data_IF_960718511679
#
_entry.id   IF_960718511679
#
_cell.length_a   1.000
_cell.length_b   1.000
_cell.length_c   1.000
_cell.angle_alpha   90.00
_cell.angle_beta   90.00
_cell.angle_gamma   90.00
#
_symmetry.space_group_name_H-M   'P 1'
#
loop_
_entity.id
_entity.type
_entity.pdbx_description
1 polymer ?
#
# COMPACT_ATOMS: atom_id res chain seq x y z
N UNK A 1 12.78 -4.21 8.89
CA UNK A 1 13.28 -5.90 9.01
C UNK A 1 13.87 -6.11 10.50
N UNK A 2 14.46 -5.33 11.20
CA UNK A 2 15.22 -5.99 12.55
C UNK A 2 14.20 -6.99 13.02
N UNK A 3 12.39 -6.34 13.45
CA UNK A 3 12.02 -7.26 14.38
C UNK A 3 11.57 -8.79 13.30
N UNK A 4 11.18 -8.41 12.13
CA UNK A 4 11.36 -10.08 11.53
C UNK A 4 12.17 -10.75 11.26
N UNK A 5 13.54 -10.17 11.31
CA UNK A 5 14.79 -10.77 11.46
C UNK A 5 15.31 -11.15 12.32
N UNK A 6 14.83 -10.62 13.47
CA UNK A 6 14.85 -11.53 15.33
C UNK A 6 13.73 -12.02 15.71
N UNK A 7 12.77 -12.51 15.00
CA UNK A 7 11.89 -12.88 14.78
C UNK A 7 10.40 -12.29 16.19
N UNK A 8 10.64 -11.25 16.25
CA UNK A 8 10.09 -10.39 16.92
C UNK A 8 8.32 -10.10 16.13
N UNK A 9 7.23 -9.79 17.28
CA UNK A 9 6.34 -9.65 16.64
C UNK A 9 5.73 -8.14 15.96
N UNK A 10 5.09 -8.10 14.92
CA UNK A 10 5.00 -6.94 14.33
C UNK A 10 4.33 -5.71 15.12
N UNK A 11 3.82 -4.58 15.07
CA UNK A 11 3.07 -3.81 16.02
C UNK A 11 1.84 -4.08 15.95
N UNK A 12 1.35 -4.50 14.43
CA UNK A 12 0.38 -5.00 13.84
C UNK A 12 0.24 -6.75 13.13
N UNK A 13 -0.76 -6.89 13.59
CA UNK A 13 -1.02 -8.36 12.62
C UNK A 13 -1.46 -8.18 11.02
N UNK A 14 -0.74 -8.53 10.09
CA UNK A 14 -0.20 -8.43 8.84
C UNK A 14 -1.45 -8.74 7.99
N UNK A 15 -1.49 -10.24 8.52
CA UNK A 15 -2.23 -11.32 7.49
C UNK A 15 -3.79 -11.01 7.25
N UNK A 16 -3.92 -11.13 5.84
CA UNK A 16 -4.72 -10.71 5.69
C UNK A 16 -5.75 -9.42 4.87
N UNK A 17 -4.09 -8.17 5.46
CA UNK A 17 -4.75 -7.18 5.04
C UNK A 17 -4.15 -6.69 4.17
N UNK A 18 -4.35 -5.27 3.71
CA UNK A 18 -3.97 -4.50 2.49
C UNK A 18 -3.26 -3.47 3.03
N UNK A 19 -1.74 -2.95 2.52
CA UNK A 19 -0.77 -1.68 3.15
C UNK A 19 -1.72 -0.80 2.22
N UNK A 20 -1.68 -0.12 2.94
CA UNK A 20 -1.49 1.58 1.83
C UNK A 20 -0.15 2.83 2.57
N UNK A 21 0.51 2.80 0.99
CA UNK A 21 1.52 3.36 1.31
C UNK A 21 1.24 5.01 0.98
N UNK A 22 1.29 5.80 2.57
CA UNK A 22 0.70 7.17 2.52
C UNK A 22 1.41 7.86 3.73
N UNK A 23 0.93 9.21 3.68
CA UNK A 23 1.57 10.09 4.69
C UNK A 23 0.53 11.30 4.63
N UNK A 24 -0.59 11.01 4.95
CA UNK A 24 -2.02 11.83 5.15
C UNK A 24 -1.43 13.03 5.82
N UNK A 25 -1.97 14.14 5.05
CA UNK A 25 -1.86 15.64 5.62
C UNK A 25 -2.58 15.53 7.06
N UNK A 26 -2.85 17.02 7.61
CA UNK A 26 -3.23 16.94 8.94
C UNK A 26 -4.86 16.99 8.38
N UNK A 27 -5.66 16.79 8.93
CA UNK A 27 -7.49 16.90 8.85
C UNK A 27 -7.70 18.06 9.11
N UNK A 28 -8.92 19.12 8.52
CA UNK A 28 -9.49 20.05 8.84
C UNK A 28 -10.64 19.80 9.84
N UNK A 29 -10.86 21.15 10.76
CA UNK A 29 -11.73 20.72 11.61
C UNK A 29 -13.08 20.49 11.02
N UNK A 30 -13.94 18.91 11.95
CA UNK A 30 -14.78 18.33 10.93
C UNK A 30 -14.64 16.96 9.97
N UNK A 31 -13.03 17.41 9.62
CA UNK A 31 -12.56 16.19 8.51
C UNK A 31 -11.97 14.60 9.16
N UNK A 32 -11.91 13.90 8.68
CA UNK A 32 -11.59 12.37 9.11
C UNK A 32 -10.08 12.57 9.12
N UNK A 33 -10.03 12.95 8.17
CA UNK A 33 -7.98 13.34 7.46
C UNK A 33 -8.30 14.05 6.35
N UNK A 34 -6.73 14.25 6.19
CA UNK A 34 -6.26 15.29 5.40
C UNK A 34 -6.45 14.69 4.14
N UNK A 35 -5.59 15.38 3.07
CA UNK A 35 -5.47 14.70 1.54
C UNK A 35 -4.49 13.50 1.86
N UNK A 36 -4.61 12.35 1.37
CA UNK A 36 -4.23 11.04 1.93
C UNK A 36 -3.83 10.31 0.50
N UNK A 37 -2.56 11.00 -0.07
CA UNK A 37 -2.60 10.33 -1.88
C UNK A 37 -1.54 8.98 -1.72
N UNK A 38 -1.62 8.14 -2.61
CA UNK A 38 -0.52 7.59 -2.34
C UNK A 38 1.04 8.13 -2.35
N UNK A 39 2.14 7.22 -1.75
CA UNK A 39 3.70 7.36 -2.06
C UNK A 39 4.07 6.34 -3.14
N UNK A 40 5.48 6.98 -3.43
CA UNK A 40 5.98 6.21 -4.31
C UNK A 40 6.29 4.25 -3.82
N UNK A 41 6.07 3.25 -4.39
CA UNK A 41 5.36 1.63 -3.68
C UNK A 41 7.71 1.06 -4.20
N UNK A 42 7.60 1.57 -4.53
CA UNK A 42 9.03 1.03 -4.78
C UNK A 42 10.37 1.02 -3.70
N UNK A 43 9.67 1.99 -2.52
CA UNK A 43 11.15 2.48 -1.46
C UNK A 43 10.58 1.12 -0.79
N UNK A 44 9.36 0.75 -0.80
CA UNK A 44 8.58 -0.60 0.14
C UNK A 44 8.91 -2.25 -0.35
N UNK A 45 9.95 -2.43 -1.57
CA UNK A 45 10.64 -3.61 -2.12
C UNK A 45 11.24 -3.97 -1.56
N UNK A 46 11.98 -3.66 -0.68
CA UNK A 46 12.87 -4.73 0.27
C UNK A 46 12.30 -4.98 1.36
N UNK A 47 10.93 -4.56 1.88
CA UNK A 47 10.31 -5.45 2.69
C UNK A 47 9.05 -5.97 2.49
N UNK A 48 8.87 -5.79 1.31
CA UNK A 48 7.51 -6.48 0.64
C UNK A 48 7.22 -7.66 0.45
N UNK A 49 8.54 -8.29 0.36
CA UNK A 49 8.27 -10.40 0.11
C UNK A 49 8.70 -10.59 1.53
N UNK A 50 9.02 -10.21 2.53
CA UNK A 50 8.76 -10.54 4.03
C UNK A 50 7.70 -10.27 4.54
N UNK A 51 7.18 -9.36 4.29
CA UNK A 51 5.35 -9.07 4.73
C UNK A 51 4.29 -9.88 3.96
N UNK A 52 4.40 -10.12 2.81
CA UNK A 52 3.65 -10.93 1.67
C UNK A 52 3.81 -12.24 2.28
N UNK A 53 5.20 -12.97 3.03
CA UNK A 53 5.44 -14.65 3.74
C UNK A 53 5.05 -14.47 4.92
N UNK A 54 4.67 -13.42 5.79
CA UNK A 54 3.81 -13.33 6.97
C UNK A 54 2.58 -13.42 6.82
N UNK A 55 1.83 -12.81 5.35
CA UNK A 55 0.30 -12.68 5.17
C UNK A 55 -0.35 -12.03 4.76
N UNK A 56 0.57 -11.25 4.81
CA UNK A 56 0.31 -9.56 3.63
C UNK A 56 -0.25 -9.68 2.69
N UNK A 57 -1.40 -9.82 1.96
CA UNK A 57 -2.57 -9.66 0.69
C UNK A 57 -2.25 -9.19 -0.30
N UNK A 58 -2.28 -7.42 0.29
CA UNK A 58 -1.80 -6.40 -0.92
C UNK A 58 -1.26 -5.58 -0.75
N UNK A 59 -0.64 -4.27 -1.37
CA UNK A 59 -0.55 -3.17 -1.02
C UNK A 59 -0.74 -2.13 -1.98
N UNK A 60 -0.93 -0.82 -1.62
CA UNK A 60 -1.81 0.63 -2.36
C UNK A 60 -0.15 1.11 -2.42
N UNK A 61 -0.06 1.79 -3.41
CA UNK A 61 0.74 2.64 -3.58
C UNK A 61 1.26 3.59 -4.97
N UNK A 62 1.89 4.18 -5.57
CA UNK A 62 2.39 4.63 -6.86
C UNK A 62 3.99 3.82 -7.65
N UNK A 63 3.34 3.88 -8.86
CA UNK A 63 4.80 3.82 -9.54
C UNK A 63 4.91 1.90 -9.86
N UNK A 64 5.69 1.90 -10.46
CA UNK A 64 5.71 0.18 -10.83
C UNK A 64 6.54 -0.83 -9.40
N UNK A 65 6.85 -1.63 -9.60
CA UNK A 65 7.47 -2.34 -7.69
C UNK A 65 8.86 -3.49 -9.20
N UNK A 66 9.04 -3.77 -8.38
CA UNK A 66 10.75 -4.60 -8.85
C UNK A 66 10.25 -5.87 -8.85
N UNK A 67 11.45 -7.18 -9.53
CA UNK A 67 10.45 -8.00 -9.73
C UNK A 67 10.50 -9.37 -8.62
N UNK A 68 11.08 -8.73 -7.25
CA UNK A 68 11.53 -9.65 -6.43
C UNK A 68 10.26 -9.27 -5.50
N UNK A 69 9.28 -8.32 -5.92
CA UNK A 69 7.99 -8.24 -5.22
C UNK A 69 7.01 -8.67 -6.07
N UNK A 70 7.16 -8.75 -7.31
CA UNK A 70 6.10 -9.57 -8.68
C UNK A 70 6.28 -11.22 -8.21
N UNK A 71 7.65 -11.42 -7.80
CA UNK A 71 7.75 -13.16 -7.64
C UNK A 71 6.87 -13.64 -6.39
N UNK A 72 7.19 -12.31 -5.35
CA UNK A 72 6.64 -12.95 -4.02
C UNK A 72 4.56 -12.43 -3.88
N UNK A 73 4.46 -11.37 -4.76
CA UNK A 73 3.00 -11.45 -5.08
C UNK A 73 2.33 -12.71 -5.67
N UNK A 74 2.91 -13.63 -6.52
CA UNK A 74 2.56 -14.75 -7.62
C UNK A 74 3.24 -15.98 -6.54
N UNK A 75 3.78 -16.23 -5.51
CA UNK A 75 4.22 -17.15 -4.72
C UNK A 75 2.99 -17.12 -3.29
N UNK A 76 2.62 -15.88 -2.90
CA UNK A 76 2.09 -15.53 -1.70
C UNK A 76 0.49 -15.08 -1.81
N UNK A 77 0.07 -15.00 -3.01
CA UNK A 77 -1.25 -14.88 -3.33
C UNK A 77 -1.93 -13.59 -3.56
N UNK A 78 -0.83 -12.35 -3.50
CA UNK A 78 -0.93 -11.01 -3.03
C UNK A 78 -1.49 -10.40 -4.37
N UNK A 79 -1.61 -8.68 -4.09
CA UNK A 79 -1.89 -7.98 -5.27
C UNK A 79 -1.22 -6.91 -5.05
N UNK A 80 -0.89 -5.82 -5.83
CA UNK A 80 -0.59 -4.42 -5.70
C UNK A 80 -1.51 -3.59 -6.79
N UNK A 81 -2.06 -3.22 -6.14
CA UNK A 81 -2.85 -2.03 -6.25
C UNK A 81 -2.32 -0.42 -6.84
N UNK A 82 -2.13 0.21 -8.02
CA UNK A 82 -2.14 1.68 -7.83
C UNK A 82 -3.26 2.29 -8.21
N UNK A 83 -3.02 3.37 -6.41
CA UNK A 83 -3.80 4.54 -6.87
C UNK A 83 -3.01 5.89 -7.56
N UNK A 84 -4.42 6.73 -7.98
CA UNK A 84 -4.21 7.69 -8.78
C UNK A 84 -3.67 8.89 -7.80
N UNK A 85 -1.96 9.20 -8.00
CA UNK A 85 -0.99 9.85 -8.08
C UNK A 85 -1.65 11.56 -7.80
N UNK A 86 -1.63 12.03 -7.14
CA UNK A 86 -1.68 13.84 -7.24
C UNK A 86 -3.32 13.83 -6.74
N UNK A 87 -4.24 12.77 -6.49
CA UNK A 87 -5.70 12.92 -6.30
C UNK A 87 -5.81 13.05 -4.92
N UNK A 88 -5.33 13.14 -4.22
CA UNK A 88 -5.15 12.81 -2.34
C UNK A 88 -6.39 13.62 -2.13
N UNK A 89 -6.90 14.60 -1.96
CA UNK A 89 -8.08 15.30 -1.84
C UNK A 89 -9.33 14.76 -2.26
N UNK A 90 -9.30 13.94 -3.53
CA UNK A 90 -10.12 13.39 -3.69
C UNK A 90 -10.22 11.68 -2.60
N UNK A 91 -9.31 11.04 -2.75
CA UNK A 91 -9.11 9.97 -1.99
C UNK A 91 -9.37 10.17 -0.69
N UNK A 92 -9.16 11.33 0.35
CA UNK A 92 -9.97 11.14 1.47
C UNK A 92 -11.22 11.14 1.72
N UNK A 93 -12.15 10.98 0.64
CA UNK A 93 -13.87 11.48 0.61
C UNK A 93 -14.27 9.63 0.99
N UNK A 94 -13.18 8.88 0.70
CA UNK A 94 -13.46 7.47 0.62
C UNK A 94 -13.01 7.26 2.11
N UNK A 95 -12.34 7.53 2.64
CA UNK A 95 -12.16 7.62 4.22
C UNK A 95 -12.93 7.65 5.10
N UNK A 96 -13.74 6.86 5.82
CA UNK A 96 -14.82 6.67 6.91
C UNK A 96 -14.75 6.92 8.55
N UNK A 97 -13.32 6.30 8.47
CA UNK A 97 -12.61 5.99 9.43
C UNK A 97 -11.22 6.43 9.59
N UNK A 98 -10.59 6.48 10.59
CA UNK A 98 -8.90 6.44 10.39
C UNK A 98 -8.05 6.59 12.18
N UNK A 99 -7.89 5.50 12.74
CA UNK A 99 -7.20 5.54 13.55
C UNK A 99 -5.57 5.14 13.82
N UNK A 100 -5.18 5.87 15.14
CA UNK A 100 -3.45 5.54 14.83
C UNK A 100 -3.06 4.22 16.14
N UNK A 101 -2.82 3.23 14.91
CA UNK A 101 -2.76 1.74 15.55
C UNK A 101 -1.08 1.78 16.35
N UNK A 102 0.11 2.02 15.66
CA UNK A 102 1.34 2.01 16.03
C UNK A 102 2.26 3.54 15.65
N UNK A 103 3.28 3.80 16.56
CA UNK A 103 4.16 4.46 16.12
C UNK A 103 3.51 6.21 16.07
N UNK A 104 2.93 6.48 16.95
CA UNK A 104 2.55 7.92 16.59
C UNK A 104 3.16 9.07 16.80
N UNK A 105 4.63 9.11 17.61
CA UNK A 105 5.16 9.82 17.44
C UNK A 105 6.26 10.10 16.18
N UNK A 106 5.81 9.50 15.04
CA UNK A 106 6.51 9.56 14.22
C UNK A 106 5.70 10.32 13.12
N UNK A 107 4.30 10.87 13.39
CA UNK A 107 3.85 12.15 13.18
C UNK A 107 2.95 11.49 11.59
N UNK A 108 3.78 11.52 10.40
CA UNK A 108 2.65 11.14 9.19
C UNK A 108 3.27 9.85 8.61
N UNK A 109 4.01 9.56 9.38
CA UNK A 109 4.53 8.02 9.02
C UNK A 109 4.08 7.17 9.99
N UNK A 110 3.35 7.53 10.91
CA UNK A 110 2.36 6.41 11.90
C UNK A 110 1.62 5.48 10.97
N UNK A 111 1.68 4.31 12.19
CA UNK A 111 0.89 3.23 11.01
C UNK A 111 -0.44 3.35 11.94
N UNK A 112 -1.67 4.12 10.53
CA UNK A 112 -2.96 3.96 10.67
C UNK A 112 -3.97 2.74 10.23
N UNK A 113 -5.06 2.43 10.83
CA UNK A 113 -5.87 1.84 10.80
C UNK A 113 -6.88 2.72 10.16
N UNK A 114 -7.23 2.19 8.43
CA UNK A 114 -8.75 3.11 7.65
C UNK A 114 -9.39 2.14 7.31
N UNK A 115 -10.71 2.89 7.98
CA UNK A 115 -11.94 1.83 6.87
C UNK A 115 -12.05 3.23 5.60
N UNK A 116 -12.65 2.18 4.48
CA UNK A 116 -12.72 2.91 3.42
C UNK A 116 -14.12 2.57 3.09
N UNK A 117 -14.82 3.28 2.12
CA UNK A 117 -15.71 2.61 1.12
C UNK A 117 -15.58 3.57 -0.05
N UNK A 118 -15.54 2.19 -1.33
CA UNK A 118 -15.49 2.34 -2.61
C UNK A 118 -14.36 3.30 -3.11
N UNK A 119 -13.40 3.18 -2.22
CA UNK A 119 -11.74 3.42 -2.73
C UNK A 119 -11.71 3.11 -3.57
N UNK A 120 -11.23 4.06 -5.17
CA UNK A 120 -10.54 3.75 -6.02
C UNK A 120 -9.33 3.44 -5.75
N UNK A 121 -8.95 2.16 -6.55
CA UNK A 121 -7.43 1.62 -7.16
C UNK A 121 -7.57 0.75 -8.31
N UNK A 122 -6.45 0.54 -8.69
CA UNK A 122 -6.54 -0.42 -9.65
C UNK A 122 -5.31 -1.72 -10.18
N UNK A 123 -5.36 -2.81 -10.27
CA UNK A 123 -4.73 -3.82 -10.18
C UNK A 123 -3.64 -3.31 -10.98
N UNK A 124 -2.75 -3.40 -10.78
CA UNK A 124 -1.42 -3.23 -11.41
C UNK A 124 -0.52 -4.46 -11.58
N UNK A 125 -0.71 -4.98 -10.47
CA UNK A 125 0.26 -6.34 -10.42
C UNK A 125 -0.49 -7.71 -9.93
N UNK A 126 -0.88 -8.52 -10.70
CA UNK A 126 -2.00 -9.22 -9.79
C UNK A 126 -1.12 -10.66 -9.13
N UNK A 127 -1.76 -11.80 -8.97
CA UNK A 127 -1.04 -12.90 -8.53
C UNK A 127 -0.56 -13.74 -9.41
N UNK A 128 -0.97 -13.43 -10.71
CA UNK A 128 -0.72 -14.48 -11.79
C UNK A 128 0.48 -13.91 -12.42
N UNK A 129 1.08 -13.18 -12.07
CA UNK A 129 2.60 -12.40 -12.61
C UNK A 129 1.79 -11.78 -13.79
N UNK A 130 0.86 -11.06 -13.95
CA UNK A 130 0.41 -10.13 -14.55
C UNK A 130 1.42 -8.81 -14.48
N UNK A 131 1.07 -7.72 -14.99
CA UNK A 131 1.90 -6.36 -15.07
C UNK A 131 1.41 -5.60 -16.09
N UNK A 132 0.03 -4.58 -15.74
CA UNK A 132 -0.31 -3.63 -16.53
C UNK A 132 0.11 -2.41 -16.87
N UNK A 133 1.56 -2.21 -16.47
CA UNK A 133 2.50 -1.03 -17.17
C UNK A 133 3.40 -1.62 -17.66
N UNK A 134 3.51 -2.79 -17.87
CA UNK A 134 4.84 -4.48 -19.18
C UNK A 134 3.39 -4.07 -20.12
N UNK A 135 2.14 -4.75 -19.98
CA UNK A 135 1.07 -5.17 -20.85
C UNK A 135 0.87 -3.73 -21.38
N UNK A 136 0.46 -2.95 -20.82
CA UNK A 136 0.25 -1.22 -21.87
C UNK A 136 0.97 -0.92 -22.43
N UNK A 137 2.45 -1.33 -21.68
CA UNK A 137 3.80 -0.41 -23.04
C UNK A 137 3.27 -1.41 -24.15
N UNK A 138 3.52 -2.83 -23.97
CA UNK A 138 3.70 -3.33 -25.21
C UNK A 138 2.69 -3.30 -25.91
N UNK A 139 1.23 -3.26 -25.15
CA UNK A 139 0.04 -3.03 -26.42
C UNK A 139 0.26 -1.78 -27.07
N UNK A 140 0.70 -0.87 -26.48
CA UNK A 140 0.77 0.91 -27.41
C UNK A 140 2.52 0.89 -28.07
N UNK A 141 3.59 0.19 -27.63
CA UNK A 141 4.53 0.48 -28.31
C UNK A 141 4.34 0.38 -30.37
N UNK A 142 4.74 1.46 -30.77
CA UNK A 142 4.56 1.81 -32.30
C UNK A 142 6.03 1.10 -33.02
#
# INVERSE_FOLDING_TARGET
>A
MPLIERGEKLPIDVRGQIIYYTGPSPARPGEIVGSIGPTTASRMDKYTPALLKLGLKGTIGKGYRGQAVKDALRQYKGVYFGAIGGAGAVLSRFVKKLEIVAHEDLGTEAIRRLEVENFPAIVVNDCHGNDLYQEGMKAYAR
#
